data_IF_994499951798
#
_entry.id   IF_994499951798
#
_cell.length_a   1.000
_cell.length_b   1.000
_cell.length_c   1.000
_cell.angle_alpha   90.00
_cell.angle_beta   90.00
_cell.angle_gamma   90.00
#
_symmetry.space_group_name_H-M   'P 1'
#
loop_
_entity.id
_entity.type
_entity.pdbx_description
1 polymer ?
#
# COMPACT_ATOMS: atom_id res chain seq x y z
N UNK A 1 -20.93 2.83 6.62
CA UNK A 1 -20.58 3.46 7.71
C UNK A 1 -18.99 3.40 7.52
N UNK A 2 -18.48 4.49 7.74
CA UNK A 2 -16.67 4.69 7.62
C UNK A 2 -16.39 4.38 9.07
N UNK A 3 -14.86 3.56 9.45
CA UNK A 3 -14.11 3.55 10.85
C UNK A 3 -13.15 3.68 10.42
N UNK A 4 -12.52 4.52 12.24
CA UNK A 4 -11.39 4.58 12.01
C UNK A 4 -10.26 3.42 12.00
N UNK A 5 -8.53 4.03 12.36
CA UNK A 5 -7.77 3.16 11.77
C UNK A 5 -6.71 3.87 12.39
N UNK A 6 -5.29 2.61 12.35
CA UNK A 6 -4.58 2.96 13.00
C UNK A 6 -3.58 2.52 12.20
N UNK A 7 -2.95 3.48 11.69
CA UNK A 7 -2.50 3.57 10.58
C UNK A 7 -0.55 4.05 11.22
N UNK A 8 -0.01 3.38 9.78
CA UNK A 8 1.42 3.62 10.48
C UNK A 8 1.94 4.36 9.35
N UNK A 9 2.13 5.76 9.70
CA UNK A 9 2.67 7.01 8.74
C UNK A 9 4.23 6.94 8.26
N UNK A 10 4.43 7.12 6.89
CA UNK A 10 5.50 7.27 6.41
C UNK A 10 6.24 8.57 7.19
N UNK A 11 7.76 8.65 7.59
CA UNK A 11 8.35 9.41 8.06
C UNK A 11 8.88 10.43 6.63
N UNK A 12 8.52 11.56 6.79
CA UNK A 12 8.52 12.83 5.61
C UNK A 12 10.55 12.59 5.24
N UNK A 13 11.28 12.31 5.66
CA UNK A 13 12.58 11.90 5.37
C UNK A 13 12.76 10.90 4.25
N UNK A 14 12.06 9.76 4.82
CA UNK A 14 11.98 8.52 3.58
C UNK A 14 11.09 8.51 2.71
N UNK A 15 10.32 9.45 1.95
CA UNK A 15 9.06 9.47 1.52
C UNK A 15 9.67 9.44 0.02
N UNK A 16 10.69 9.90 -0.29
CA UNK A 16 11.24 9.39 -1.92
C UNK A 16 11.90 7.97 -1.82
N UNK A 17 12.58 7.54 -0.73
CA UNK A 17 12.81 6.05 -0.91
C UNK A 17 12.22 4.67 -0.90
N UNK A 18 10.60 5.17 -0.23
CA UNK A 18 9.81 3.93 0.39
C UNK A 18 8.71 4.01 -1.18
N UNK A 19 8.33 5.02 -1.72
CA UNK A 19 7.47 4.80 -2.96
C UNK A 19 7.97 4.75 -4.15
N UNK A 20 7.46 3.11 -4.58
CA UNK A 20 7.57 2.81 -5.94
C UNK A 20 6.96 3.39 -6.79
N UNK A 21 7.42 3.47 -8.02
CA UNK A 21 6.65 3.30 -9.37
C UNK A 21 4.95 2.36 -9.61
N UNK A 22 3.91 2.91 -10.10
CA UNK A 22 2.99 1.93 -9.83
C UNK A 22 3.25 0.44 -10.23
N UNK A 23 3.19 -1.04 -9.81
CA UNK A 23 4.18 -2.11 -10.04
C UNK A 23 3.11 -2.68 -11.14
N UNK A 24 2.29 -2.47 -11.47
CA UNK A 24 1.26 -2.88 -13.21
C UNK A 24 2.26 -2.13 -13.97
N UNK A 25 3.35 -0.93 -13.86
CA UNK A 25 3.63 -0.37 -15.17
C UNK A 25 5.19 -0.51 -15.00
N UNK A 26 5.70 -1.83 -14.45
CA UNK A 26 6.88 -2.49 -14.63
C UNK A 26 6.47 -3.89 -15.30
N UNK A 27 7.97 -4.24 -16.15
CA UNK A 27 7.63 -5.42 -16.09
C UNK A 27 8.29 -6.40 -15.38
N UNK A 28 8.34 -7.84 -15.03
CA UNK A 28 8.80 -8.61 -14.43
C UNK A 28 10.52 -8.19 -14.03
N UNK A 29 11.27 -8.22 -14.77
CA UNK A 29 12.78 -8.01 -14.93
C UNK A 29 12.77 -6.17 -14.01
N UNK A 30 12.16 -5.25 -14.44
CA UNK A 30 11.75 -3.93 -13.65
C UNK A 30 11.61 -3.82 -12.64
N UNK A 31 10.44 -4.78 -12.55
CA UNK A 31 10.30 -5.31 -10.79
C UNK A 31 11.69 -5.34 -9.60
N UNK A 32 12.31 -7.05 -10.56
CA UNK A 32 13.92 -7.34 -9.39
C UNK A 32 14.34 -6.40 -9.48
N UNK A 33 14.98 -5.52 -10.68
CA UNK A 33 15.65 -4.39 -10.51
C UNK A 33 15.65 -3.26 -9.41
N UNK A 34 14.68 -2.72 -9.93
CA UNK A 34 13.65 -2.08 -9.02
C UNK A 34 14.31 -2.09 -6.96
N UNK A 35 13.76 -3.71 -6.56
CA UNK A 35 13.94 -4.36 -5.53
C UNK A 35 15.19 -4.50 -5.37
N UNK A 36 16.12 -4.78 -6.42
CA UNK A 36 17.54 -4.71 -6.08
C UNK A 36 17.95 -3.53 -5.28
N UNK A 37 17.28 -2.62 -6.59
CA UNK A 37 18.34 -1.15 -6.24
C UNK A 37 17.84 -0.30 -4.90
N UNK A 38 16.47 -0.62 -4.80
CA UNK A 38 16.01 -0.03 -3.55
C UNK A 38 15.34 -0.80 -2.69
N UNK A 39 16.30 -0.98 -1.39
CA UNK A 39 16.20 -1.85 -0.25
C UNK A 39 15.26 -1.17 0.17
N UNK A 40 14.40 -0.30 0.50
CA UNK A 40 13.55 0.29 1.22
C UNK A 40 12.04 1.19 0.52
N UNK A 41 12.06 0.30 -0.59
CA UNK A 41 10.73 0.24 -1.50
C UNK A 41 9.24 -0.29 -1.51
N UNK A 42 8.68 0.45 -0.96
CA UNK A 42 7.33 -0.01 -0.38
C UNK A 42 6.82 -1.34 -1.55
N UNK A 43 7.55 -1.19 -2.45
CA UNK A 43 7.42 -2.92 -3.37
C UNK A 43 7.66 -4.21 -2.52
N UNK A 44 8.70 -3.65 -1.90
CA UNK A 44 8.83 -5.27 -1.10
C UNK A 44 7.93 -5.62 -0.14
N UNK A 45 7.00 -4.65 0.26
CA UNK A 45 6.06 -5.36 1.02
C UNK A 45 4.84 -5.84 -0.31
N UNK A 46 4.22 -5.43 -0.82
CA UNK A 46 3.39 -5.73 -1.69
C UNK A 46 3.64 -6.87 -2.98
N UNK A 47 4.95 -7.61 -2.44
CA UNK A 47 5.28 -8.52 -3.53
C UNK A 47 4.17 -9.21 -3.56
N UNK A 48 3.23 -9.80 -2.98
CA UNK A 48 1.85 -11.07 -3.20
C UNK A 48 2.04 -10.81 -4.44
N UNK A 49 1.25 -9.57 -5.14
CA UNK A 49 1.12 -8.94 -6.25
C UNK A 49 1.69 -9.83 -7.81
N UNK A 50 2.82 -9.87 -7.16
CA UNK A 50 3.89 -10.79 -8.18
C UNK A 50 3.18 -12.60 -8.42
N UNK A 51 2.18 -13.15 -7.60
CA UNK A 51 2.24 -14.40 -7.70
C UNK A 51 0.70 -14.64 -8.14
N UNK A 52 0.31 -13.81 -8.88
CA UNK A 52 -0.57 -13.41 -9.77
C UNK A 52 -1.25 -14.96 -10.72
N UNK A 53 -0.69 -15.60 -10.64
CA UNK A 53 -0.66 -17.08 -11.34
C UNK A 53 0.06 -18.47 -10.73
N UNK A 54 0.62 -17.92 -9.40
CA UNK A 54 1.65 -18.59 -8.75
C UNK A 54 0.04 -19.79 -8.11
N UNK A 55 1.20 -21.10 -7.36
CA UNK A 55 0.43 -21.47 -6.56
C UNK A 55 0.16 -21.27 -4.93
N UNK A 56 -0.84 -21.68 -4.53
CA UNK A 56 -1.15 -21.03 -3.17
C UNK A 56 -0.23 -20.87 -1.99
N UNK A 57 1.14 -21.58 -2.38
CA UNK A 57 2.62 -21.84 -1.31
C UNK A 57 3.02 -20.37 -1.65
N UNK A 58 3.39 -20.55 -3.22
CA UNK A 58 4.22 -19.02 -3.40
C UNK A 58 3.36 -17.99 -3.19
N UNK A 59 1.99 -17.58 -3.14
CA UNK A 59 0.94 -16.62 -2.39
C UNK A 59 1.88 -16.56 -1.11
N UNK A 60 1.41 -17.46 -0.66
CA UNK A 60 2.08 -17.38 1.00
C UNK A 60 3.17 -16.46 1.36
N UNK A 61 3.95 -17.21 0.66
CA UNK A 61 5.92 -17.39 0.91
C UNK A 61 5.61 -16.04 0.61
N UNK A 62 5.10 -15.46 -0.64
CA UNK A 62 5.34 -13.67 -0.74
C UNK A 62 4.84 -12.68 0.11
N UNK A 63 3.77 -12.95 0.61
CA UNK A 63 2.89 -12.36 1.87
C UNK A 63 3.65 -12.19 3.32
N UNK A 64 4.49 -13.69 3.36
CA UNK A 64 5.03 -13.44 4.30
C UNK A 64 6.38 -12.53 4.12
N UNK A 65 7.02 -12.77 3.25
CA UNK A 65 8.47 -11.51 2.49
C UNK A 65 7.98 -9.98 3.06
N UNK A 66 6.94 -10.51 2.31
CA UNK A 66 6.09 -8.59 2.56
C UNK A 66 5.79 -8.13 3.84
N UNK A 67 5.51 -8.86 4.87
CA UNK A 67 5.21 -8.66 5.80
C UNK A 67 6.54 -8.30 7.04
N UNK A 68 6.99 -8.93 6.47
CA UNK A 68 8.38 -9.27 6.98
C UNK A 68 9.49 -7.78 6.96
N UNK A 69 9.41 -7.35 5.37
CA UNK A 69 9.24 -6.16 4.83
C UNK A 69 9.07 -4.77 5.42
N UNK A 70 7.49 -4.99 5.74
CA UNK A 70 7.06 -4.12 6.59
C UNK A 70 7.30 -4.09 7.80
N UNK A 71 7.66 -5.11 9.17
CA UNK A 71 8.26 -4.89 9.86
C UNK A 71 9.62 -4.12 9.88
N UNK A 72 10.63 -4.40 8.87
CA UNK A 72 11.67 -3.96 8.63
C UNK A 72 11.69 -2.85 8.61
N UNK A 73 10.85 -2.23 7.57
CA UNK A 73 10.73 -0.23 7.31
C UNK A 73 10.52 0.07 8.59
N UNK A 74 9.14 -0.55 9.52
CA UNK A 74 9.42 0.15 10.75
C UNK A 74 10.02 0.10 11.84
N UNK A 75 10.58 -0.97 12.15
CA UNK A 75 11.83 -0.94 12.59
C UNK A 75 13.10 0.10 12.18
N UNK A 76 13.42 0.34 11.20
CA UNK A 76 14.09 1.19 10.55
C UNK A 76 13.53 2.75 10.77
N UNK A 77 13.02 2.80 11.22
CA UNK A 77 11.90 4.35 10.92
C UNK A 77 11.19 5.03 9.85
N UNK A 78 11.19 3.67 9.08
CA UNK A 78 10.66 4.62 7.51
C UNK A 78 9.37 4.80 8.05
N UNK A 79 8.41 4.35 8.69
CA UNK A 79 7.10 3.92 9.20
C UNK A 79 7.34 4.04 10.15
N UNK A 80 5.83 5.06 11.49
CA UNK A 80 5.44 5.00 12.69
C UNK A 80 5.31 3.80 12.71
N UNK A 81 5.10 3.39 13.91
CA UNK A 81 4.20 2.40 14.94
C UNK A 81 3.09 2.63 14.50
N UNK A 82 2.15 1.68 14.40
CA UNK A 82 0.56 1.97 14.32
C UNK A 82 -0.01 3.24 15.61
N UNK A 83 -0.95 4.39 14.88
CA UNK A 83 -0.95 5.18 16.05
C UNK A 83 -2.25 4.71 16.38
N UNK A 84 -2.89 6.14 17.27
CA UNK A 84 -4.21 5.79 17.62
C UNK A 84 -5.23 5.76 16.32
N UNK A 85 -6.27 5.49 16.72
CA UNK A 85 -7.86 5.09 16.24
C UNK A 85 -7.89 6.68 15.44
N UNK A 86 -8.21 6.66 14.32
CA UNK A 86 -8.08 7.80 13.43
C UNK A 86 -8.58 7.72 12.16
N UNK A 87 -9.66 8.59 11.84
CA UNK A 87 -9.93 8.95 10.54
C UNK A 87 -8.68 9.92 9.57
N UNK A 88 -8.41 9.43 8.64
CA UNK A 88 -7.42 10.73 8.17
C UNK A 88 -8.26 11.57 6.74
N UNK A 89 -7.81 12.73 6.77
CA UNK A 89 -7.57 13.21 5.68
C UNK A 89 -6.96 13.69 4.72
N UNK A 90 -6.93 13.21 3.32
CA UNK A 90 -6.00 12.95 2.31
C UNK A 90 -6.15 14.50 1.33
N UNK A 91 -4.90 14.67 1.03
CA UNK A 91 -4.90 15.66 0.29
C UNK A 91 -4.00 15.73 -0.90
N UNK A 92 -4.07 15.47 -2.47
CA UNK A 92 -3.31 15.46 -2.99
C UNK A 92 -3.16 16.57 -4.01
N UNK A 93 -2.58 17.07 -4.57
CA UNK A 93 -2.31 18.26 -5.56
C UNK A 93 -1.40 18.32 -6.49
N UNK A 94 -2.01 18.26 -7.76
CA UNK A 94 -1.32 17.68 -9.22
C UNK A 94 -1.51 18.76 -10.41
N UNK A 95 -0.95 19.37 -10.42
CA UNK A 95 -0.94 20.54 -11.70
C UNK A 95 -1.99 21.46 -11.60
N UNK A 96 -2.28 21.92 -10.17
CA UNK A 96 -2.84 22.92 -9.66
C UNK A 96 -4.39 22.48 -9.80
N UNK A 97 -4.90 21.38 -9.63
CA UNK A 97 -6.30 20.27 -9.23
C UNK A 97 -5.72 19.66 -7.76
N UNK A 98 -6.94 20.10 -7.04
CA UNK A 98 -6.65 19.55 -5.62
C UNK A 98 -7.98 18.67 -5.40
N UNK A 99 -7.72 17.34 -4.82
CA UNK A 99 -8.57 16.41 -4.85
C UNK A 99 -8.35 16.01 -2.85
N UNK A 100 -9.06 15.96 -2.67
CA UNK A 100 -9.33 16.05 -0.62
C UNK A 100 -10.41 14.43 -1.01
N UNK A 101 -9.84 13.21 0.33
CA UNK A 101 -10.46 12.36 0.21
C UNK A 101 -10.49 11.64 1.95
N UNK A 102 -11.26 11.18 2.68
CA UNK A 102 -11.19 10.53 3.78
C UNK A 102 -10.71 9.21 3.76
N UNK A 103 -9.81 8.87 4.33
CA UNK A 103 -8.90 7.67 4.64
C UNK A 103 -9.51 7.09 5.85
N UNK A 104 -10.19 5.46 5.25
CA UNK A 104 -10.53 4.77 6.77
C UNK A 104 -10.99 3.22 6.01
N UNK A 105 -12.06 2.33 7.10
CA UNK A 105 -12.26 1.48 7.24
C UNK A 105 -13.87 1.07 6.85
N UNK A 106 -14.23 0.15 6.29
CA UNK A 106 -15.61 -0.27 5.74
C UNK A 106 -15.90 -1.51 6.22
N UNK A 107 -16.70 -2.01 6.62
CA UNK A 107 -16.81 -2.86 6.91
C UNK A 107 -17.38 -4.16 5.44
N UNK A 108 -16.83 -5.33 4.94
CA UNK A 108 -17.33 -5.44 3.68
C UNK A 108 -18.83 -5.90 3.72
N UNK A 109 -19.41 -5.60 2.92
CA UNK A 109 -21.16 -6.38 2.88
C UNK A 109 -21.42 -6.30 1.34
N UNK A 110 -22.61 -6.83 0.77
CA UNK A 110 -23.18 -7.12 -0.45
C UNK A 110 -23.73 -5.61 -0.59
N UNK A 111 -24.52 -4.88 0.21
CA UNK A 111 -25.18 -3.50 -0.16
C UNK A 111 -23.68 -2.62 -0.66
N UNK A 112 -22.64 -2.56 0.21
CA UNK A 112 -21.45 -1.78 -0.09
C UNK A 112 -21.05 -1.89 -1.04
N UNK A 113 -20.53 -3.50 -1.98
CA UNK A 113 -20.21 -4.11 -3.51
C UNK A 113 -21.20 -3.58 -4.18
N UNK A 114 -22.42 -3.38 -4.40
CA UNK A 114 -23.37 -3.15 -5.04
C UNK A 114 -23.56 -1.70 -4.92
N UNK A 115 -23.34 -0.97 -4.28
CA UNK A 115 -23.30 0.86 -4.20
C UNK A 115 -21.82 0.85 -5.12
N UNK A 116 -20.99 0.17 -4.57
CA UNK A 116 -19.94 0.34 -5.44
C UNK A 116 -19.81 0.07 -7.01
N UNK A 117 -20.71 -1.02 -7.23
CA UNK A 117 -21.03 -1.13 -8.57
C UNK A 117 -21.86 -0.07 -9.59
N UNK A 118 -22.59 0.45 -9.16
CA UNK A 118 -23.34 1.08 -9.31
C UNK A 118 -22.65 2.58 -10.12
N UNK A 119 -21.55 2.78 -9.71
CA UNK A 119 -20.80 3.87 -9.93
C UNK A 119 -20.15 3.95 -10.86
N UNK A 120 -20.03 2.63 -11.65
CA UNK A 120 -18.99 2.56 -12.54
C UNK A 120 -20.10 2.91 -14.05
N UNK A 121 -19.33 3.77 -14.94
CA UNK A 121 -20.76 3.57 -15.78
C UNK A 121 -19.83 2.41 -16.77
#
# INVERSE_FOLDING_TARGET
>A
MIYSIHASIVDANWGPSVVPPPYDSLSVEERQEHLAAHPHSFLHVTRSADASHGHPTEHRRLANEGASALTRLISEGAYSEPGESQLFLQKIETEGIVQRSIVGAIHPGEEMLHAHEDVHP
#
